data_IF_428200620362
#
_entry.id   IF_428200620362
#
_cell.length_a   1.000
_cell.length_b   1.000
_cell.length_c   1.000
_cell.angle_alpha   90.00
_cell.angle_beta   90.00
_cell.angle_gamma   90.00
#
_symmetry.space_group_name_H-M   'P 1'
#
loop_
_entity.id
_entity.type
_entity.pdbx_description
1 polymer ?
#
# COMPACT_ATOMS: atom_id res chain seq x y z
N UNK A 1 31.18 -12.27 -31.94
CA UNK A 1 31.46 -10.72 -31.42
C UNK A 1 30.10 -10.55 -30.64
N UNK A 2 29.67 -11.01 -29.78
CA UNK A 2 28.39 -10.65 -28.76
C UNK A 2 29.11 -10.40 -27.10
N UNK A 3 29.78 -9.28 -26.89
CA UNK A 3 30.03 -8.79 -25.25
C UNK A 3 30.08 -7.48 -24.93
N UNK A 4 28.86 -6.81 -25.59
CA UNK A 4 28.16 -5.19 -25.51
C UNK A 4 27.26 -4.74 -24.33
N UNK A 5 26.27 -5.50 -24.14
CA UNK A 5 25.44 -5.00 -23.65
C UNK A 5 24.97 -5.16 -21.83
N UNK A 6 25.98 -5.04 -20.92
CA UNK A 6 25.94 -5.24 -19.87
C UNK A 6 26.12 -3.74 -18.68
N UNK A 7 26.54 -2.72 -19.59
CA UNK A 7 26.87 -2.25 -18.69
C UNK A 7 26.40 -0.32 -18.63
N UNK A 8 24.78 -0.61 -18.37
CA UNK A 8 23.84 0.43 -18.69
C UNK A 8 22.96 0.57 -17.32
N UNK A 9 23.43 -0.37 -16.66
CA UNK A 9 22.00 -0.80 -15.69
C UNK A 9 22.07 -0.18 -13.86
N UNK A 10 23.31 0.22 -13.59
CA UNK A 10 23.96 0.89 -12.44
C UNK A 10 23.44 2.39 -12.42
N UNK A 11 22.89 3.24 -12.86
CA UNK A 11 22.30 4.73 -12.74
C UNK A 11 21.27 5.12 -12.37
N UNK A 12 20.21 4.38 -12.16
CA UNK A 12 18.46 4.69 -12.40
C UNK A 12 17.77 4.33 -11.16
N UNK A 13 18.81 3.46 -9.51
CA UNK A 13 18.24 3.14 -8.65
C UNK A 13 18.11 4.78 -7.97
N UNK A 14 18.69 5.47 -8.13
CA UNK A 14 19.21 7.15 -6.92
C UNK A 14 17.71 7.56 -6.56
N UNK A 15 17.09 7.95 -8.09
CA UNK A 15 15.81 8.52 -7.96
C UNK A 15 14.72 8.21 -7.37
N UNK A 16 14.62 7.15 -7.52
CA UNK A 16 13.59 5.89 -7.02
C UNK A 16 14.12 6.25 -5.27
N UNK A 17 14.82 5.56 -4.60
CA UNK A 17 15.12 5.61 -3.65
C UNK A 17 15.17 6.73 -2.63
N UNK A 18 15.25 7.99 -3.49
CA UNK A 18 14.99 9.72 -3.26
C UNK A 18 13.95 9.89 -2.88
N UNK A 19 13.08 9.01 -3.42
CA UNK A 19 11.59 9.67 -3.36
C UNK A 19 10.64 8.56 -2.27
N UNK A 20 11.54 7.37 -1.91
CA UNK A 20 11.00 6.11 -1.13
C UNK A 20 11.79 6.78 0.45
N UNK A 21 12.91 7.17 0.15
CA UNK A 21 13.29 8.70 1.70
C UNK A 21 12.60 9.34 1.76
N UNK A 22 12.07 10.13 1.48
CA UNK A 22 11.62 11.23 1.35
C UNK A 22 9.82 11.27 1.85
N UNK A 23 9.83 10.04 1.37
CA UNK A 23 8.26 9.83 2.11
C UNK A 23 8.74 8.77 3.24
N UNK A 24 9.33 8.60 3.80
CA UNK A 24 10.06 7.78 4.98
C UNK A 24 10.49 9.06 6.06
N UNK A 25 10.96 10.01 5.79
CA UNK A 25 11.52 11.13 6.37
C UNK A 25 10.78 11.77 6.87
N UNK A 26 9.18 11.90 6.31
CA UNK A 26 8.06 12.69 6.46
C UNK A 26 7.98 12.11 8.26
N UNK A 27 8.31 11.47 9.06
CA UNK A 27 8.10 11.35 10.39
C UNK A 27 6.41 10.05 10.10
N UNK A 28 6.43 9.22 10.87
CA UNK A 28 5.42 8.20 11.43
C UNK A 28 4.91 9.05 12.82
N UNK A 29 3.34 9.28 12.50
CA UNK A 29 2.32 9.84 13.00
C UNK A 29 1.77 8.48 14.38
N UNK A 30 1.49 8.96 15.21
CA UNK A 30 1.60 7.95 16.79
C UNK A 30 0.34 7.08 16.01
N UNK A 31 0.57 6.07 16.47
CA UNK A 31 0.31 4.61 16.18
C UNK A 31 0.06 4.09 14.85
N UNK A 32 0.99 5.13 13.59
CA UNK A 32 1.71 4.34 12.49
C UNK A 32 2.66 3.47 13.08
N UNK A 33 2.86 2.13 11.99
CA UNK A 33 4.17 1.61 12.00
C UNK A 33 3.83 1.25 10.40
N UNK A 34 5.41 0.57 10.17
CA UNK A 34 5.71 0.40 8.87
C UNK A 34 5.25 -1.03 8.87
N UNK A 35 4.51 -1.41 7.10
CA UNK A 35 4.06 -2.46 6.91
C UNK A 35 4.37 -2.65 5.36
N UNK A 36 4.81 -4.30 5.48
CA UNK A 36 4.85 -5.10 3.99
C UNK A 36 4.52 -6.05 4.15
N UNK A 37 3.93 -6.53 3.83
CA UNK A 37 3.11 -8.10 4.42
C UNK A 37 2.75 -8.30 2.60
N UNK A 38 3.80 -8.54 1.61
CA UNK A 38 3.30 -8.54 0.28
C UNK A 38 2.69 -10.43 -0.15
N UNK A 39 2.08 -10.44 -0.77
CA UNK A 39 1.51 -11.39 -1.15
C UNK A 39 1.93 -11.76 -3.01
N UNK A 40 2.09 -12.67 -3.22
CA UNK A 40 2.79 -13.05 -4.19
C UNK A 40 1.62 -13.29 -5.49
N UNK A 41 1.90 -12.36 -6.52
CA UNK A 41 0.95 -12.27 -7.82
C UNK A 41 1.54 -12.59 -9.04
N UNK A 42 1.06 -13.30 -9.20
CA UNK A 42 1.56 -14.27 -10.50
C UNK A 42 1.32 -13.32 -11.81
N UNK A 43 2.54 -12.78 -12.36
CA UNK A 43 3.20 -11.83 -13.05
C UNK A 43 2.13 -12.93 -14.90
N UNK A 44 1.45 -12.25 -15.27
CA UNK A 44 0.73 -12.03 -16.53
C UNK A 44 1.64 -12.11 -17.48
N UNK A 45 1.98 -13.01 -18.47
CA UNK A 45 2.71 -12.60 -19.68
C UNK A 45 2.68 -11.31 -20.63
N UNK A 46 2.51 -10.30 -20.25
CA UNK A 46 2.15 -8.54 -20.83
C UNK A 46 2.59 -8.83 -21.63
N UNK A 47 1.74 -8.43 -23.03
CA UNK A 47 2.50 -7.91 -24.79
C UNK A 47 4.03 -6.87 -24.57
N UNK A 48 3.88 -6.30 -23.92
CA UNK A 48 5.34 -5.51 -22.95
C UNK A 48 6.18 -5.90 -22.68
N UNK A 49 6.60 -7.04 -22.68
CA UNK A 49 7.64 -7.82 -21.99
C UNK A 49 8.63 -8.00 -22.38
N UNK A 50 8.57 -8.08 -23.80
CA UNK A 50 9.69 -7.90 -24.80
C UNK A 50 10.33 -6.98 -25.51
N UNK A 51 9.47 -6.09 -25.10
CA UNK A 51 9.83 -4.38 -25.44
C UNK A 51 10.41 -3.60 -23.83
N UNK A 52 10.10 -3.91 -22.80
CA UNK A 52 10.38 -3.20 -22.04
C UNK A 52 11.02 -4.26 -20.84
N UNK A 53 11.97 -4.40 -19.53
CA UNK A 53 12.12 -4.93 -18.63
C UNK A 53 11.02 -4.94 -17.68
N UNK A 54 10.48 -5.95 -17.30
CA UNK A 54 9.44 -5.86 -16.30
C UNK A 54 10.04 -5.44 -14.68
N UNK A 55 9.46 -4.46 -14.17
CA UNK A 55 10.25 -3.89 -13.12
C UNK A 55 9.08 -3.57 -11.61
N UNK A 56 9.60 -4.45 -10.55
CA UNK A 56 8.79 -4.06 -9.26
C UNK A 56 9.00 -3.40 -8.72
N UNK A 57 7.42 -2.58 -8.62
CA UNK A 57 7.36 -0.95 -8.17
C UNK A 57 8.05 -0.85 -6.37
N UNK A 58 8.34 0.35 -6.41
CA UNK A 58 8.65 0.46 -4.81
C UNK A 58 7.65 1.04 -4.12
N UNK A 59 7.43 0.94 -3.18
CA UNK A 59 6.60 1.34 -2.01
C UNK A 59 7.09 1.66 -0.24
N UNK A 60 5.98 2.50 -0.26
CA UNK A 60 6.29 2.89 1.54
C UNK A 60 4.92 2.78 2.42
N UNK A 61 4.49 1.87 2.78
CA UNK A 61 3.33 1.31 3.14
C UNK A 61 3.09 1.58 4.54
N UNK A 62 1.99 2.28 5.48
CA UNK A 62 2.27 2.13 6.45
C UNK A 62 0.76 1.49 7.26
N UNK A 63 0.88 0.95 8.16
CA UNK A 63 -0.16 0.23 8.91
C UNK A 63 -0.94 1.26 10.49
N UNK A 64 -2.22 1.71 10.58
CA UNK A 64 -2.49 2.68 11.37
C UNK A 64 -3.44 1.83 12.62
N UNK A 65 -2.84 1.99 13.66
CA UNK A 65 -2.87 0.42 15.06
C UNK A 65 -3.37 1.57 15.72
N UNK A 66 -3.94 1.06 16.29
CA UNK A 66 -4.57 1.73 17.47
C UNK A 66 -5.82 1.17 18.63
N UNK A 67 -6.20 1.47 19.68
CA UNK A 67 -6.91 1.02 20.71
C UNK A 67 -8.54 1.45 20.40
N UNK A 68 -8.99 0.45 20.71
CA UNK A 68 -10.60 0.50 20.22
C UNK A 68 -11.38 0.52 22.29
N UNK A 69 -11.47 1.62 22.41
CA UNK A 69 -12.31 1.63 23.72
C UNK A 69 -13.93 1.40 23.52
N UNK A 70 -14.42 0.25 23.26
CA UNK A 70 -15.72 -0.26 23.32
C UNK A 70 -16.20 -0.41 24.68
N UNK A 71 -17.62 -0.89 25.11
CA UNK A 71 -17.81 -0.83 26.72
C UNK A 71 -17.51 -2.39 26.93
N UNK A 72 -17.22 -3.32 26.55
CA UNK A 72 -15.90 -4.98 26.79
C UNK A 72 -15.00 -4.44 27.07
N UNK A 73 -14.30 -3.45 26.61
CA UNK A 73 -12.97 -3.30 26.70
C UNK A 73 -12.77 -2.41 28.28
N UNK A 74 -13.68 -1.37 28.11
CA UNK A 74 -13.95 -0.24 29.54
C UNK A 74 -14.01 -0.89 30.92
N UNK A 75 -14.57 -2.57 30.84
CA UNK A 75 -14.63 -3.04 31.86
C UNK A 75 -13.46 -4.07 32.60
N UNK A 76 -12.73 -4.10 31.19
CA UNK A 76 -11.61 -5.82 31.65
C UNK A 76 -9.82 -4.51 31.33
N UNK A 77 -10.00 -3.45 31.04
CA UNK A 77 -9.12 -3.02 30.39
C UNK A 77 -8.68 -1.41 31.08
N UNK A 78 -7.48 -0.82 31.49
CA UNK A 78 -6.89 0.66 31.74
C UNK A 78 -6.36 0.83 31.13
N UNK A 79 -5.88 2.41 31.45
CA UNK A 79 -4.68 2.96 30.79
C UNK A 79 -3.38 3.07 30.97
N UNK A 80 -3.27 1.98 32.16
CA UNK A 80 -1.75 0.94 32.16
C UNK A 80 -1.83 -0.32 32.11
N UNK A 81 -2.78 -0.71 31.63
CA UNK A 81 -3.45 -2.00 30.44
C UNK A 81 -4.25 -1.90 29.47
N UNK A 82 -3.54 -1.18 28.62
CA UNK A 82 -4.25 -0.78 27.25
C UNK A 82 -4.93 -2.22 26.50
N UNK A 83 -6.08 -2.07 25.94
CA UNK A 83 -6.58 -3.33 25.16
C UNK A 83 -5.34 -3.70 23.99
N UNK A 84 -5.70 -4.93 23.26
CA UNK A 84 -4.51 -5.27 22.31
C UNK A 84 -5.28 -3.87 21.27
N UNK A 85 -3.85 -3.57 20.51
CA UNK A 85 -4.00 -2.71 19.13
C UNK A 85 -4.68 -3.19 18.10
N UNK A 86 -5.57 -2.86 17.61
CA UNK A 86 -6.22 -3.06 16.36
C UNK A 86 -5.94 -2.25 15.43
N UNK A 87 -6.16 -2.72 14.33
CA UNK A 87 -5.41 -2.30 12.88
C UNK A 87 -6.83 -1.37 12.64
N UNK A 88 -6.66 0.37 12.23
CA UNK A 88 -7.61 0.87 12.30
C UNK A 88 -7.55 1.78 10.31
N UNK A 89 -6.84 1.66 9.69
CA UNK A 89 -6.41 2.11 8.76
C UNK A 89 -4.73 1.77 8.10
N UNK A 90 -4.95 2.05 6.37
CA UNK A 90 -3.55 2.10 5.96
C UNK A 90 -3.13 2.85 5.47
N UNK A 91 -2.10 3.14 4.80
CA UNK A 91 -1.48 4.58 4.32
C UNK A 91 -0.92 3.85 3.22
N UNK A 92 -1.41 4.16 1.99
CA UNK A 92 0.02 2.87 1.06
C UNK A 92 0.39 4.37 0.49
N UNK A 93 2.07 4.25 -0.09
CA UNK A 93 2.21 4.77 -1.40
C UNK A 93 2.62 3.88 -1.78
N UNK A 94 2.62 4.05 -3.23
CA UNK A 94 3.33 3.54 -4.35
C UNK A 94 3.86 4.12 -5.22
N UNK A 95 5.15 3.37 -6.11
CA UNK A 95 6.21 4.83 -6.05
C UNK A 95 6.02 4.10 -7.72
N UNK A 96 5.29 5.01 -9.20
CA UNK A 96 5.70 4.93 -10.15
C UNK A 96 5.92 5.88 -11.00
N UNK A 97 7.81 6.39 -10.74
CA UNK A 97 8.14 7.28 -12.02
C UNK A 97 8.18 7.02 -13.13
N UNK A 98 8.32 6.15 -13.53
CA UNK A 98 9.14 5.61 -14.96
C UNK A 98 7.64 4.65 -16.06
N UNK A 99 6.57 5.21 -15.50
CA UNK A 99 5.38 4.77 -16.33
C UNK A 99 5.43 4.99 -18.10
N UNK A 100 5.40 4.50 -18.87
CA UNK A 100 5.83 4.62 -20.10
C UNK A 100 4.52 5.71 -20.49
N UNK A 101 3.16 5.43 -20.04
CA UNK A 101 1.93 6.61 -20.43
C UNK A 101 2.13 7.04 -18.93
N UNK A 102 1.92 7.81 -18.69
CA UNK A 102 1.99 9.00 -17.87
C UNK A 102 0.39 8.98 -17.66
N UNK A 103 -0.88 9.16 -18.96
CA UNK A 103 -1.90 9.65 -18.93
C UNK A 103 -2.43 8.45 -18.23
N UNK A 104 -2.27 7.24 -18.11
CA UNK A 104 -2.73 6.19 -17.31
C UNK A 104 -2.12 5.84 -15.68
N UNK A 105 -3.69 6.39 -14.91
CA UNK A 105 -3.01 6.43 -14.15
C UNK A 105 -3.24 4.71 -13.42
N UNK A 106 -2.68 4.33 -12.29
CA UNK A 106 -2.27 3.06 -11.52
C UNK A 106 -3.81 3.09 -10.93
N UNK A 107 -4.19 1.67 -10.82
CA UNK A 107 -5.82 1.27 -10.52
C UNK A 107 -5.23 0.25 -9.36
N UNK A 108 -5.68 0.06 -8.56
CA UNK A 108 -6.48 -1.21 -7.98
C UNK A 108 -7.88 -1.86 -7.96
N UNK A 109 -7.58 -3.14 -7.23
CA UNK A 109 -8.50 -3.81 -6.94
C UNK A 109 -8.34 -4.45 -5.37
N UNK A 110 -9.67 -5.07 -5.08
CA UNK A 110 -9.82 -5.60 -3.77
C UNK A 110 -10.18 -7.26 -3.95
N UNK A 111 -10.06 -8.52 -3.92
CA UNK A 111 -10.18 -9.87 -3.98
C UNK A 111 -10.55 -10.65 -2.65
N UNK A 112 -11.46 -11.39 -2.30
CA UNK A 112 -11.34 -11.84 -0.89
C UNK A 112 -9.95 -13.13 -0.82
N UNK A 113 -9.74 -12.87 -0.03
CA UNK A 113 -8.57 -14.28 0.51
C UNK A 113 -9.36 -15.72 0.20
N UNK A 114 -8.73 -16.04 -0.18
CA UNK A 114 -9.30 -17.75 -0.08
C UNK A 114 -8.80 -18.50 1.53
N UNK A 115 -7.99 -18.19 1.91
CA UNK A 115 -7.25 -18.30 3.29
C UNK A 115 -8.16 -18.11 4.30
N UNK A 116 -9.21 -16.91 4.56
CA UNK A 116 -9.96 -16.08 5.76
C UNK A 116 -10.55 -14.87 5.12
N UNK A 117 -11.62 -15.38 5.60
CA UNK A 117 -12.68 -14.29 5.40
C UNK A 117 -12.81 -12.41 6.01
N UNK A 118 -11.69 -12.92 7.19
CA UNK A 118 -11.23 -11.70 8.19
C UNK A 118 -10.35 -11.00 7.03
N UNK A 119 -9.51 -11.25 6.47
CA UNK A 119 -8.82 -10.40 5.42
C UNK A 119 -8.95 -10.72 3.83
N UNK A 120 -8.24 -9.74 2.89
CA UNK A 120 -8.63 -9.12 1.74
C UNK A 120 -7.39 -8.90 0.95
N UNK A 121 -7.04 -9.29 -0.17
CA UNK A 121 -6.10 -8.91 -1.15
C UNK A 121 -6.19 -7.39 -1.72
N UNK A 122 -5.41 -6.66 -1.63
CA UNK A 122 -5.52 -5.78 -2.59
C UNK A 122 -4.99 -5.84 -3.49
N UNK A 123 -4.60 -5.33 -4.17
CA UNK A 123 -3.89 -5.69 -5.89
C UNK A 123 -4.00 -4.05 -6.38
N UNK A 124 -2.35 -3.71 -6.90
CA UNK A 124 -2.08 -2.30 -7.34
C UNK A 124 -1.88 -2.82 -8.54
N UNK A 125 -2.32 -2.11 -9.95
CA UNK A 125 -2.30 -2.03 -11.42
C UNK A 125 -1.39 -1.02 -11.87
N UNK A 126 -0.35 -1.11 -11.61
CA UNK A 126 0.71 -0.29 -12.20
C UNK A 126 1.06 0.30 -13.94
N UNK A 127 0.40 -0.86 -14.46
CA UNK A 127 0.59 -0.97 -15.78
C UNK A 127 2.10 -0.78 -16.69
N UNK A 128 2.81 -0.94 -17.76
CA UNK A 128 3.70 -0.70 -18.28
C UNK A 128 4.82 0.23 -17.90
N UNK A 129 5.78 -0.41 -17.11
CA UNK A 129 7.07 -1.49 -17.32
C UNK A 129 6.82 -2.13 -15.89
N UNK A 130 5.43 -1.87 -15.05
CA UNK A 130 5.80 -1.87 -13.55
C UNK A 130 4.37 -3.54 -13.51
N UNK A 131 5.18 -3.96 -12.36
CA UNK A 131 4.33 -5.37 -12.41
C UNK A 131 3.35 -5.17 -11.13
N UNK A 132 2.50 -5.70 -10.81
CA UNK A 132 1.07 -5.42 -10.32
C UNK A 132 1.84 -6.08 -9.06
N UNK A 133 1.23 -5.20 -7.63
CA UNK A 133 1.94 -5.91 -6.58
C UNK A 133 0.80 -6.23 -5.44
N UNK A 134 0.28 -6.91 -4.81
CA UNK A 134 -0.37 -6.97 -3.77
C UNK A 134 -0.19 -7.43 -1.97
N UNK A 135 -0.97 -6.79 -1.45
CA UNK A 135 -1.23 -6.77 -0.11
C UNK A 135 -2.24 -7.25 0.29
N UNK A 136 -1.40 -8.04 1.87
CA UNK A 136 -2.75 -8.83 2.54
C UNK A 136 -3.51 -7.94 3.51
N UNK A 137 -4.54 -7.34 3.71
CA UNK A 137 -5.18 -6.50 4.60
C UNK A 137 -6.49 -6.87 4.97
N UNK A 138 -6.74 -6.15 6.15
CA UNK A 138 -7.73 -6.66 6.75
C UNK A 138 -9.12 -6.48 5.89
N UNK A 139 -9.91 -7.16 5.85
CA UNK A 139 -10.90 -7.10 5.54
C UNK A 139 -12.71 -6.68 5.84
N UNK A 140 -12.39 -5.45 6.17
CA UNK A 140 -13.21 -4.23 6.76
C UNK A 140 -13.84 -3.26 5.91
N UNK A 141 -15.01 -2.42 5.95
CA UNK A 141 -15.52 -1.39 5.49
C UNK A 141 -14.47 -0.50 5.16
N UNK A 142 -14.55 0.63 4.11
CA UNK A 142 -13.37 1.74 4.24
C UNK A 142 -13.97 2.97 4.56
N UNK A 143 -13.68 3.91 4.88
CA UNK A 143 -14.13 4.78 5.32
C UNK A 143 -13.96 5.86 4.01
N UNK A 144 -14.86 6.05 3.43
CA UNK A 144 -14.59 6.92 1.67
C UNK A 144 -14.76 8.47 1.89
N UNK A 145 -14.91 8.98 3.01
CA UNK A 145 -14.95 10.27 3.60
C UNK A 145 -13.63 11.28 3.54
N UNK A 146 -13.23 12.16 2.56
CA UNK A 146 -12.23 13.00 2.54
C UNK A 146 -11.27 13.63 3.66
N UNK A 147 -12.67 14.43 4.41
CA UNK A 147 -12.43 14.72 5.91
C UNK A 147 -12.00 13.56 7.18
N UNK A 148 -12.10 12.60 6.71
CA UNK A 148 -11.99 11.49 7.72
C UNK A 148 -10.67 11.08 7.48
N UNK A 149 -9.92 11.39 6.51
CA UNK A 149 -8.59 10.64 6.18
C UNK A 149 -8.44 10.09 4.59
N UNK A 150 -9.79 10.42 3.68
CA UNK A 150 -9.54 9.16 2.72
C UNK A 150 -8.62 10.11 1.75
N UNK A 151 -7.93 8.86 0.94
CA UNK A 151 -7.53 10.05 -0.04
C UNK A 151 -7.14 8.92 -1.07
N UNK A 152 -6.96 8.64 -2.16
CA UNK A 152 -6.69 7.93 -3.65
C UNK A 152 -6.21 8.95 -4.62
N UNK A 153 -5.14 9.08 -4.89
CA UNK A 153 -4.58 10.07 -5.65
C UNK A 153 -3.21 9.85 -6.20
N UNK A 154 -2.91 10.33 -8.05
CA UNK A 154 -1.82 9.46 -8.37
C UNK A 154 -0.89 10.98 -8.86
N UNK A 155 -0.19 11.38 -8.27
CA UNK A 155 0.64 12.34 -8.30
C UNK A 155 1.91 12.32 -8.82
N UNK A 156 2.96 13.14 -9.30
CA UNK A 156 4.82 13.01 -9.73
C UNK A 156 4.97 11.69 -9.43
N UNK A 157 4.47 10.65 -9.90
CA UNK A 157 4.79 9.36 -10.14
C UNK A 157 4.62 8.13 -9.08
N UNK A 158 3.58 9.30 -7.75
CA UNK A 158 3.44 8.30 -6.59
C UNK A 158 1.57 8.03 -6.54
N UNK A 159 1.68 7.24 -6.16
CA UNK A 159 -0.01 6.77 -5.55
C UNK A 159 -0.07 6.47 -4.45
N UNK A 160 -0.71 6.99 -3.98
CA UNK A 160 -1.12 7.66 -2.62
C UNK A 160 -2.83 7.03 -2.14
N UNK A 161 -2.53 5.96 -1.92
CA UNK A 161 -3.91 5.36 -1.12
C UNK A 161 -3.98 5.00 0.31
N UNK A 162 -4.78 6.14 0.70
CA UNK A 162 -4.79 6.16 2.34
C UNK A 162 -6.43 5.90 3.09
N UNK A 163 -6.71 5.32 3.76
CA UNK A 163 -7.92 4.65 4.28
C UNK A 163 -8.16 4.31 6.09
N UNK A 164 -8.85 4.58 6.25
CA UNK A 164 -9.13 4.60 7.65
C UNK A 164 -10.55 3.45 7.22
N UNK A 165 -10.72 2.41 8.66
CA UNK A 165 -11.70 1.53 8.69
C UNK A 165 -13.22 2.09 9.34
N UNK A 166 -14.47 2.22 8.67
CA UNK A 166 -15.26 2.78 9.25
C UNK A 166 -15.62 1.87 10.71
N UNK A 167 -15.96 2.91 11.60
CA UNK A 167 -16.11 2.90 13.08
C UNK A 167 -17.54 3.08 13.66
N UNK A 168 -17.99 1.51 13.35
CA UNK A 168 -19.92 1.17 13.75
C UNK A 168 -19.93 1.47 15.02
N UNK A 169 -20.02 2.57 15.32
CA UNK A 169 -20.77 3.09 17.02
C UNK A 169 -22.07 1.94 16.93
N UNK A 170 -22.16 1.37 18.02
CA UNK A 170 -23.31 0.63 18.37
C UNK A 170 -24.61 1.80 18.35
N UNK A 171 -25.10 1.92 18.17
CA UNK A 171 -26.72 2.57 18.55
C UNK A 171 -27.38 1.81 19.37
N UNK A 172 -28.07 1.89 21.18
CA UNK A 172 -28.71 1.19 21.57
C UNK A 172 -30.33 1.89 21.02
#
# INVERSE_FOLDING_TARGET
QAAAAAAAAEGEGEGDGRLVQAEARKGMEAGEARFSVEVAVEGKAEWWHDKYRPRKPKYFNRVHTGYEWNKYNQTHYDHDNPPPKMVQGYKFNVFYPDLIDRRKTPTYSLSPDPGSSDTCILRFHGGPPYEDIAFKIVNQEWETNHKRGFRCRFERGILQLYFNFKRHRYRR
#
